data_IF_043480522126
#
_entry.id   IF_043480522126
#
_cell.length_a   1.000
_cell.length_b   1.000
_cell.length_c   1.000
_cell.angle_alpha   90.00
_cell.angle_beta   90.00
_cell.angle_gamma   90.00
#
_symmetry.space_group_name_H-M   'P 1'
#
loop_
_entity.id
_entity.type
_entity.pdbx_description
1 polymer ?
#
# COMPACT_ATOMS: atom_id res chain seq x y z
N UNK A 1 7.88 -7.93 -23.56
CA UNK A 1 7.37 -8.61 -22.43
C UNK A 1 6.28 -9.59 -23.19
N UNK A 2 5.73 -10.41 -22.36
CA UNK A 2 5.00 -12.00 -22.56
C UNK A 2 4.08 -11.54 -22.35
N UNK A 3 2.68 -10.62 -22.83
CA UNK A 3 1.72 -10.60 -22.27
C UNK A 3 0.48 -11.80 -22.04
N UNK A 4 0.87 -13.26 -23.18
CA UNK A 4 0.28 -14.09 -22.68
C UNK A 4 0.25 -14.97 -21.35
N UNK A 5 1.69 -14.65 -20.86
CA UNK A 5 2.21 -15.59 -19.70
C UNK A 5 1.43 -14.72 -18.26
N UNK A 6 1.56 -13.25 -18.44
CA UNK A 6 0.81 -12.16 -17.68
C UNK A 6 -1.13 -12.94 -17.75
N UNK A 7 -1.56 -12.62 -18.90
CA UNK A 7 -3.26 -13.17 -18.78
C UNK A 7 -3.52 -15.04 -18.15
N UNK A 8 -2.67 -15.61 -18.36
CA UNK A 8 -2.27 -16.95 -17.75
C UNK A 8 -2.15 -16.91 -16.44
N UNK A 9 -1.50 -16.07 -15.93
CA UNK A 9 -0.70 -15.87 -14.25
C UNK A 9 -2.03 -14.90 -13.64
N UNK A 10 -2.62 -14.58 -14.43
CA UNK A 10 -3.86 -13.36 -13.53
C UNK A 10 -4.95 -13.71 -12.89
N UNK A 11 -5.76 -15.17 -13.43
CA UNK A 11 -6.60 -16.17 -12.22
C UNK A 11 -5.94 -16.69 -11.80
N UNK A 12 -4.77 -17.39 -11.92
CA UNK A 12 -4.01 -18.09 -10.71
C UNK A 12 -3.66 -16.55 -9.72
N UNK A 13 -3.66 -15.55 -9.64
CA UNK A 13 -3.20 -14.84 -8.79
C UNK A 13 -4.35 -14.38 -8.08
N UNK A 14 -5.28 -13.93 -8.60
CA UNK A 14 -6.63 -13.47 -8.11
C UNK A 14 -7.25 -14.65 -7.31
N UNK A 15 -7.14 -15.94 -7.94
CA UNK A 15 -7.46 -17.09 -6.69
C UNK A 15 -7.02 -16.85 -6.14
N UNK A 16 -5.32 -16.50 -5.62
CA UNK A 16 -4.68 -17.10 -4.52
C UNK A 16 -5.17 -15.82 -3.65
N UNK A 17 -5.51 -14.22 -4.16
CA UNK A 17 -6.12 -13.40 -2.91
C UNK A 17 -7.24 -13.77 -2.26
N UNK A 18 -8.17 -13.99 -3.51
CA UNK A 18 -9.41 -14.57 -2.64
C UNK A 18 -9.59 -15.47 -1.96
N UNK A 19 -8.99 -16.57 -1.97
CA UNK A 19 -8.74 -17.48 -0.62
C UNK A 19 -7.98 -17.55 0.02
N UNK A 20 -7.33 -15.93 0.72
CA UNK A 20 -6.59 -15.79 1.38
C UNK A 20 -8.06 -14.70 2.36
N UNK A 21 -9.33 -14.81 1.50
CA UNK A 21 -10.40 -13.63 2.12
C UNK A 21 -10.65 -12.03 1.55
N UNK A 22 -9.64 -11.63 1.03
CA UNK A 22 -10.16 -11.15 -0.28
C UNK A 22 -11.38 -10.76 -0.54
N UNK A 23 -11.93 -10.11 -0.76
CA UNK A 23 -13.35 -10.03 -1.87
C UNK A 23 -12.55 -9.92 -3.41
N UNK A 24 -13.40 -10.79 -4.16
CA UNK A 24 -13.17 -10.88 -5.63
C UNK A 24 -12.81 -9.28 -6.66
N UNK A 25 -13.75 -8.37 -6.40
CA UNK A 25 -13.54 -6.79 -6.85
C UNK A 25 -12.10 -5.95 -6.49
N UNK A 26 -12.48 -6.19 -4.47
CA UNK A 26 -10.59 -6.00 -4.10
C UNK A 26 -9.66 -6.44 -4.66
N UNK A 27 -9.78 -7.98 -4.87
CA UNK A 27 -8.64 -9.09 -5.49
C UNK A 27 -8.32 -8.31 -7.13
N UNK A 28 -9.13 -8.41 -7.92
CA UNK A 28 -8.73 -7.81 -9.29
C UNK A 28 -8.41 -6.44 -9.12
N UNK A 29 -8.63 -5.45 -8.76
CA UNK A 29 -8.03 -4.24 -8.42
C UNK A 29 -6.96 -4.42 -7.84
N UNK A 30 -6.86 -5.26 -6.75
CA UNK A 30 -4.89 -5.44 -6.27
C UNK A 30 -4.23 -6.04 -7.29
N UNK A 31 -4.58 -6.99 -8.69
CA UNK A 31 -3.90 -7.70 -9.12
C UNK A 31 -4.01 -6.79 -10.29
N UNK A 32 -4.40 -5.95 -11.19
CA UNK A 32 -4.53 -4.95 -12.16
C UNK A 32 -3.44 -4.01 -11.97
N UNK A 33 -3.76 -3.48 -10.65
CA UNK A 33 -2.57 -2.70 -10.42
C UNK A 33 -0.91 -3.28 -10.64
N UNK A 34 -1.06 -4.55 -9.67
CA UNK A 34 0.12 -5.37 -9.85
C UNK A 34 0.76 -5.66 -11.54
N UNK A 35 0.02 -5.69 -12.44
CA UNK A 35 0.16 -6.34 -14.02
C UNK A 35 1.04 -4.78 -14.52
N UNK A 36 0.40 -3.71 -13.84
CA UNK A 36 0.87 -2.41 -14.65
C UNK A 36 1.88 -1.91 -14.21
N UNK A 37 2.92 -2.54 -13.17
CA UNK A 37 4.01 -2.84 -12.15
C UNK A 37 5.15 -3.36 -13.36
N UNK A 38 4.30 -4.55 -13.36
CA UNK A 38 4.94 -5.54 -14.15
C UNK A 38 4.99 -5.28 -15.44
N UNK A 39 4.19 -4.21 -16.33
CA UNK A 39 4.31 -3.85 -17.60
C UNK A 39 4.95 -2.48 -17.71
N UNK A 40 5.78 -2.07 -16.77
CA UNK A 40 6.71 -1.44 -16.35
C UNK A 40 8.31 -1.89 -16.01
N UNK A 41 8.08 -2.87 -15.27
CA UNK A 41 9.67 -2.86 -14.80
C UNK A 41 10.15 -4.07 -15.34
N UNK A 42 9.14 -5.40 -16.16
CA UNK A 42 10.06 -6.52 -16.90
C UNK A 42 10.62 -6.39 -17.74
N UNK A 43 9.84 -5.33 -18.86
CA UNK A 43 10.93 -4.88 -20.06
C UNK A 43 12.65 -4.72 -19.55
N UNK A 44 12.85 -4.26 -18.89
CA UNK A 44 14.33 -4.38 -17.90
C UNK A 44 15.07 -5.36 -17.53
N UNK A 45 13.77 -5.94 -16.18
CA UNK A 45 14.42 -7.02 -15.66
C UNK A 45 13.11 -7.47 -14.96
N UNK A 46 12.77 -8.75 -15.65
CA UNK A 46 12.02 -9.39 -15.19
C UNK A 46 11.96 -10.55 -14.15
N UNK A 47 11.50 -10.65 -13.41
CA UNK A 47 11.95 -11.64 -11.81
C UNK A 47 11.49 -12.91 -12.41
N UNK A 48 12.43 -14.01 -11.27
CA UNK A 48 12.58 -15.53 -11.56
C UNK A 48 10.90 -15.98 -11.15
N UNK A 49 10.63 -15.69 -10.77
CA UNK A 49 9.21 -16.18 -9.97
C UNK A 49 7.98 -15.08 -10.63
N UNK A 50 7.45 -15.07 -11.77
CA UNK A 50 6.58 -13.68 -12.19
C UNK A 50 5.01 -13.88 -11.41
N UNK A 51 4.80 -15.35 -11.05
CA UNK A 51 3.93 -15.60 -10.38
C UNK A 51 4.01 -14.82 -9.23
N UNK A 52 4.90 -15.46 -7.90
CA UNK A 52 4.97 -15.01 -6.56
C UNK A 52 5.27 -13.45 -6.30
N UNK A 53 5.84 -12.98 -7.53
CA UNK A 53 6.02 -11.93 -7.76
C UNK A 53 5.05 -10.27 -7.49
N UNK A 54 4.18 -11.07 -8.71
CA UNK A 54 2.82 -10.95 -8.76
C UNK A 54 1.86 -10.59 -7.46
N UNK A 55 1.84 -11.84 -7.02
CA UNK A 55 1.24 -12.22 -5.30
C UNK A 55 1.89 -11.26 -4.67
N UNK A 56 3.00 -11.01 -4.36
CA UNK A 56 3.43 -10.16 -3.44
C UNK A 56 2.61 -8.64 -3.51
N UNK A 57 3.25 -8.16 -4.95
CA UNK A 57 2.84 -6.86 -5.08
C UNK A 57 1.73 -6.35 -5.17
N UNK A 58 0.32 -7.07 -5.87
CA UNK A 58 -1.22 -7.61 -5.44
C UNK A 58 -1.59 -7.47 -3.94
N UNK A 59 -1.08 -8.24 -3.11
CA UNK A 59 -0.55 -8.32 -1.99
C UNK A 59 -0.23 -7.15 -0.96
N UNK A 60 0.36 -6.12 -1.40
CA UNK A 60 0.86 -5.21 -0.86
C UNK A 60 -0.11 -3.64 -1.15
N UNK A 61 -0.62 -3.97 -2.49
CA UNK A 61 -1.53 -3.57 -3.42
C UNK A 61 -2.84 -3.18 -1.87
N UNK A 62 -3.37 -4.04 -1.77
CA UNK A 62 -4.65 -4.59 -0.77
C UNK A 62 -4.58 -3.64 0.36
N UNK A 63 -3.39 -4.53 0.84
CA UNK A 63 -2.77 -3.67 2.46
C UNK A 63 -2.79 -2.25 2.86
N UNK A 64 -1.92 -1.22 1.20
CA UNK A 64 -2.00 0.25 1.38
C UNK A 64 -3.47 0.19 1.06
N UNK A 65 -4.23 -0.01 -0.16
CA UNK A 65 -5.90 0.57 0.03
C UNK A 65 -6.61 0.36 1.64
N UNK A 66 -6.39 -1.14 1.94
CA UNK A 66 -7.23 -1.24 2.98
C UNK A 66 -6.82 -0.34 4.35
N UNK A 67 -5.33 0.29 4.26
CA UNK A 67 -4.56 1.09 5.49
C UNK A 67 -5.28 2.78 5.27
N UNK A 68 -5.73 3.50 3.94
CA UNK A 68 -6.19 4.14 3.48
C UNK A 68 -7.58 4.24 3.52
N UNK A 69 -8.07 3.66 3.46
CA UNK A 69 -9.73 3.42 3.72
C UNK A 69 -10.07 3.42 5.49
N UNK A 70 -8.98 3.10 6.24
CA UNK A 70 -9.27 3.05 7.80
C UNK A 70 -8.67 4.26 8.63
N UNK A 71 -7.65 5.30 7.86
CA UNK A 71 -7.24 6.20 7.96
C UNK A 71 -8.31 7.56 7.57
N UNK A 72 -8.56 7.18 6.43
CA UNK A 72 -10.18 7.81 5.77
C UNK A 72 -11.32 7.66 7.12
N UNK A 73 -11.39 6.69 7.40
CA UNK A 73 -12.34 6.56 8.42
C UNK A 73 -12.10 7.19 9.49
N UNK A 74 -11.20 7.43 10.33
CA UNK A 74 -10.55 7.89 10.86
C UNK A 74 -10.33 9.55 11.39
N UNK A 75 -10.15 9.92 9.72
CA UNK A 75 -10.72 10.95 9.30
C UNK A 75 -11.97 11.20 9.79
N UNK A 76 -13.23 10.94 8.79
CA UNK A 76 -14.28 11.42 9.02
C UNK A 76 -14.79 11.41 10.50
N UNK A 77 -14.77 10.13 11.49
CA UNK A 77 -14.69 10.18 12.26
C UNK A 77 -14.29 11.11 13.29
N UNK A 78 -13.26 11.79 13.26
CA UNK A 78 -12.71 13.15 13.96
C UNK A 78 -13.05 14.37 13.13
N UNK A 79 -13.75 14.05 11.50
CA UNK A 79 -14.74 15.63 11.23
C UNK A 79 -15.47 15.50 12.01
N UNK A 80 -16.11 14.42 12.06
CA UNK A 80 -17.69 14.43 13.37
C UNK A 80 -17.41 15.30 14.36
N UNK A 81 -16.30 15.14 15.14
CA UNK A 81 -15.84 15.49 16.45
C UNK A 81 -15.72 17.05 16.32
N UNK A 82 -15.70 18.06 15.50
CA UNK A 82 -15.07 19.29 15.45
C UNK A 82 -16.22 20.15 16.18
N UNK A 83 -16.66 20.71 16.94
CA UNK A 83 -17.45 21.93 17.75
C UNK A 83 -17.39 23.09 16.41
N UNK A 84 -18.22 23.27 15.88
CA UNK A 84 -18.77 24.79 15.25
C UNK A 84 -17.37 25.91 15.77
N UNK A 85 -16.63 26.23 14.73
CA UNK A 85 -15.93 27.47 15.33
C UNK A 85 -17.36 28.67 15.65
N UNK A 86 -16.54 28.82 17.11
CA UNK A 86 -17.28 29.78 17.91
C UNK A 86 -17.18 31.38 17.05
N UNK A 87 -18.15 32.40 17.39
CA UNK A 87 -18.28 33.59 16.71
C UNK A 87 -17.12 33.79 16.82
N UNK A 88 -16.33 34.30 14.86
CA UNK A 88 -15.03 34.88 14.83
C UNK A 88 -15.11 36.11 15.49
N UNK A 89 -14.97 36.61 16.73
CA UNK A 89 -14.51 38.19 17.09
C UNK A 89 -13.58 38.30 16.69
N UNK A 90 -13.82 39.47 15.69
CA UNK A 90 -12.91 40.41 14.49
C UNK A 90 -12.47 41.49 15.41
N UNK A 91 -11.15 41.08 15.93
CA UNK A 91 -10.26 42.44 16.57
C UNK A 91 -8.99 42.43 15.03
N UNK A 92 -9.26 43.49 14.53
CA UNK A 92 -8.80 43.89 13.61
C UNK A 92 -7.39 44.75 14.95
N UNK A 93 -6.12 44.32 14.80
CA UNK A 93 -4.95 45.61 15.04
C UNK A 93 -3.99 45.32 13.92
N UNK A 94 -3.70 47.01 13.60
CA UNK A 94 -2.73 46.54 12.97
C UNK A 94 -0.96 47.42 13.56
N UNK A 95 -0.34 46.20 12.69
CA UNK A 95 1.12 47.08 12.59
C UNK A 95 2.20 47.02 13.75
N UNK A 96 3.29 45.76 13.02
CA UNK A 96 4.53 46.30 14.02
C UNK A 96 5.68 45.37 13.92
N UNK A 97 6.23 44.81 12.71
CA UNK A 97 7.61 44.26 12.44
C UNK A 97 7.95 43.62 13.59
N UNK A 98 8.64 42.22 13.32
CA UNK A 98 10.01 42.10 13.46
C UNK A 98 11.36 40.94 13.58
N UNK A 99 11.89 40.44 12.11
CA UNK A 99 12.93 39.97 12.04
C UNK A 99 13.12 38.87 12.38
N UNK A 100 13.59 37.96 11.82
CA UNK A 100 14.33 36.31 12.54
C UNK A 100 13.98 35.34 13.09
N UNK A 101 14.00 33.98 12.81
CA UNK A 101 15.60 33.44 12.46
C UNK A 101 15.41 31.81 11.46
N UNK A 102 15.97 31.44 11.01
CA UNK A 102 16.35 30.18 10.53
C UNK A 102 17.68 29.55 11.68
N UNK A 103 17.28 28.28 12.01
CA UNK A 103 17.97 27.54 11.44
C UNK A 103 18.05 25.81 11.41
N UNK A 104 18.16 24.82 10.45
CA UNK A 104 18.49 23.74 10.83
C UNK A 104 17.91 22.32 10.94
N UNK A 105 17.59 21.65 9.78
CA UNK A 105 18.22 20.18 9.86
C UNK A 105 17.60 19.10 11.10
N UNK A 106 17.17 17.93 10.43
CA UNK A 106 17.25 16.53 10.82
C UNK A 106 16.29 15.82 10.50
N UNK A 107 15.73 14.90 9.53
CA UNK A 107 17.31 13.89 9.87
C UNK A 107 16.14 12.91 10.49
N UNK A 108 15.73 11.67 9.61
CA UNK A 108 15.28 10.53 10.55
C UNK A 108 13.94 10.14 9.87
N UNK A 109 13.28 8.89 9.66
CA UNK A 109 14.36 7.85 9.24
C UNK A 109 13.23 6.88 8.41
N UNK A 110 14.02 5.83 7.81
CA UNK A 110 13.89 4.61 7.03
C UNK A 110 13.13 3.85 7.63
N UNK A 111 12.20 3.55 7.70
CA UNK A 111 11.26 2.58 7.53
C UNK A 111 11.78 1.02 7.33
N UNK A 112 12.55 0.31 8.31
CA UNK A 112 12.85 -1.01 7.79
C UNK A 112 11.66 -2.30 7.83
N UNK A 113 12.03 -2.34 6.83
CA UNK A 113 11.07 -3.91 6.35
C UNK A 113 11.52 -5.00 6.91
N UNK A 114 11.24 -5.80 8.30
CA UNK A 114 11.79 -6.99 8.38
C UNK A 114 10.56 -7.47 9.68
N UNK A 115 9.94 -7.99 8.65
CA UNK A 115 8.95 -9.02 9.64
C UNK A 115 8.00 -9.60 8.38
N UNK A 116 8.08 -10.54 7.66
CA UNK A 116 7.58 -12.05 7.68
C UNK A 116 7.57 -13.36 7.12
N UNK A 117 8.66 -13.84 7.69
CA UNK A 117 9.42 -14.90 7.39
C UNK A 117 8.16 -16.03 8.26
N UNK A 118 6.96 -16.28 7.92
CA UNK A 118 6.27 -17.87 8.19
C UNK A 118 6.46 -19.08 7.66
N UNK A 119 7.15 -19.69 8.62
CA UNK A 119 8.04 -21.23 7.69
C UNK A 119 6.46 -22.22 7.06
N UNK A 120 7.06 -22.35 5.86
CA UNK A 120 6.45 -23.80 5.22
C UNK A 120 7.57 -24.85 5.47
N UNK A 121 6.87 -25.48 6.39
CA UNK A 121 6.99 -26.77 6.47
C UNK A 121 7.14 -27.72 4.98
N UNK A 122 8.26 -28.23 4.95
CA UNK A 122 8.37 -29.31 3.92
C UNK A 122 8.05 -30.69 4.76
N UNK A 123 6.84 -31.73 4.31
CA UNK A 123 7.10 -32.96 4.65
C UNK A 123 7.97 -33.78 3.64
N UNK A 124 8.78 -34.40 4.74
CA UNK A 124 9.64 -35.91 4.00
C UNK A 124 9.71 -36.62 3.22
N UNK A 125 10.00 -36.75 2.25
CA UNK A 125 9.68 -38.38 1.54
C UNK A 125 9.75 -39.42 2.20
N UNK A 126 8.90 -39.86 2.32
CA UNK A 126 9.11 -41.43 2.99
C UNK A 126 9.74 -42.65 1.44
N UNK A 127 10.86 -42.99 1.61
CA UNK A 127 11.03 -44.14 0.82
C UNK A 127 11.05 -45.60 1.67
N UNK A 128 10.24 -46.54 1.16
CA UNK A 128 9.97 -47.33 1.33
C UNK A 128 9.01 -48.52 0.35
#
# INVERSE_FOLDING_TARGET
>A
MNEAVLRELTPAVIGVLVHRGVDFATAEDAVQEALIRAASTWPDRPPDDPKGWLVKVAWRKFLDAHRSETARRDRELRVDAQPMPGPVESVDDRGGRRRGSRPRGSGGRRLDNAAVRGRVGVPARKSG
#
